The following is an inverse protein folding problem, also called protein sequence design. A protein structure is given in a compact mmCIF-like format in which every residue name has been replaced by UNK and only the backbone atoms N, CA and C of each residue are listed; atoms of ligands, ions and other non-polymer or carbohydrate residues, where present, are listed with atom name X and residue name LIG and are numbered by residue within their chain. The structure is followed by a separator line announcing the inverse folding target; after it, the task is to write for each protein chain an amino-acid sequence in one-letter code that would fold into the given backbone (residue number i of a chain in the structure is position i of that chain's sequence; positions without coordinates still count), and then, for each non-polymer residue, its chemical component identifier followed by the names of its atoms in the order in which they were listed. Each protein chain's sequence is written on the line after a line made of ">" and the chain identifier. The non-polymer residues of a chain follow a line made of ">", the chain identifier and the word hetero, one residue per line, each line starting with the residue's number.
data_IF_338495061430
#
_entry.id   IF_338495061430
#
_cell.length_a   1.000
_cell.length_b   1.000
_cell.length_c   1.000
_cell.angle_alpha   90.00
_cell.angle_beta   90.00
_cell.angle_gamma   90.00
#
_symmetry.space_group_name_H-M   'P 1'
#
loop_
_entity.id
_entity.type
_entity.pdbx_description
1 polymer ?
#
# COMPACT_ATOMS: atom_id res chain seq x y z
N UNK A 1 16.09 -6.45 26.13
CA UNK A 1 15.63 -6.27 24.74
C UNK A 1 14.45 -5.60 25.03
N UNK A 2 14.61 -4.57 24.31
CA UNK A 2 13.70 -3.74 24.14
C UNK A 2 12.85 -4.24 23.32
N UNK A 3 11.92 -4.31 23.37
CA UNK A 3 11.09 -4.54 22.63
C UNK A 3 10.34 -3.26 22.48
N UNK A 4 10.16 -2.71 21.72
CA UNK A 4 9.04 -1.90 21.42
C UNK A 4 7.96 -2.61 21.34
N UNK A 5 7.34 -2.76 22.44
CA UNK A 5 6.45 -2.85 22.91
C UNK A 5 5.56 -2.14 21.99
N UNK A 6 5.34 -1.47 21.52
CA UNK A 6 4.36 -0.82 20.97
C UNK A 6 4.68 -0.35 19.66
N UNK A 7 3.74 -0.85 18.30
CA UNK A 7 4.19 -0.09 17.41
C UNK A 7 4.46 0.87 17.10
N UNK A 8 5.87 1.65 17.20
CA UNK A 8 5.68 2.97 16.78
C UNK A 8 5.78 3.04 15.84
N UNK A 9 4.74 3.97 14.89
CA UNK A 9 4.23 4.09 13.45
C UNK A 9 4.18 3.19 13.08
N UNK A 10 3.32 2.33 13.49
CA UNK A 10 2.06 1.64 12.62
C UNK A 10 1.30 2.01 11.25
N UNK A 11 0.86 3.22 11.10
CA UNK A 11 0.69 3.35 9.99
C UNK A 11 2.04 3.61 8.86
N UNK A 12 2.95 3.62 9.11
CA UNK A 12 4.22 3.91 8.16
C UNK A 12 4.73 2.37 8.27
N UNK A 13 4.57 1.36 9.18
CA UNK A 13 4.43 -0.11 9.35
C UNK A 13 3.72 -0.54 8.05
N UNK A 14 2.43 -0.44 8.21
CA UNK A 14 1.42 -0.73 7.09
C UNK A 14 1.78 0.07 5.90
N UNK A 15 1.67 0.98 5.28
CA UNK A 15 2.01 1.83 4.21
C UNK A 15 3.07 1.84 3.47
N UNK A 16 4.29 1.10 4.46
CA UNK A 16 5.21 0.44 3.51
C UNK A 16 5.00 0.22 2.85
N UNK A 17 4.65 -1.46 2.79
CA UNK A 17 4.59 -2.52 2.25
C UNK A 17 3.48 -2.50 1.06
N UNK A 18 2.31 -1.04 1.58
CA UNK A 18 1.65 -1.01 0.29
C UNK A 18 2.03 0.03 -0.82
N UNK A 19 2.84 1.06 0.03
CA UNK A 19 3.61 1.90 -1.31
C UNK A 19 4.48 0.53 -2.25
N UNK A 20 4.98 -0.07 -1.64
CA UNK A 20 6.22 -0.80 -2.39
C UNK A 20 5.06 -1.79 -3.26
N UNK A 21 4.29 -2.43 -3.06
CA UNK A 21 3.38 -2.98 -3.72
C UNK A 21 2.53 -2.23 -4.89
N UNK A 22 2.50 -0.98 -4.37
CA UNK A 22 1.76 0.00 -5.14
C UNK A 22 2.73 0.24 -6.76
N UNK A 23 3.81 0.13 -6.01
CA UNK A 23 5.13 0.71 -7.16
C UNK A 23 4.91 -0.63 -7.80
N UNK A 24 5.22 -1.33 -7.72
CA UNK A 24 5.49 -2.98 -8.26
C UNK A 24 4.13 -2.86 -9.47
N UNK A 25 2.96 -2.74 -8.76
CA UNK A 25 1.68 -2.53 -9.82
C UNK A 25 1.99 -1.59 -10.87
N UNK A 26 2.17 -0.76 -10.42
CA UNK A 26 2.59 0.68 -11.62
C UNK A 26 3.47 -0.12 -12.67
N UNK A 27 4.88 -0.68 -12.16
CA UNK A 27 5.88 -1.08 -13.04
C UNK A 27 5.05 -1.92 -13.95
N UNK A 28 4.39 -3.34 -13.36
CA UNK A 28 3.82 -4.03 -14.02
C UNK A 28 2.59 -2.89 -15.18
N UNK A 29 1.99 -2.46 -14.98
CA UNK A 29 1.42 -1.08 -15.43
C UNK A 29 1.42 -0.56 -16.97
N UNK A 30 2.94 -0.23 -16.74
CA UNK A 30 4.19 -0.17 -17.88
C UNK A 30 3.98 -1.23 -19.14
N UNK A 31 3.90 -2.28 -18.91
CA UNK A 31 4.41 -3.33 -19.94
C UNK A 31 2.86 -3.59 -20.68
N UNK A 32 3.16 -4.25 -22.11
CA UNK A 32 1.76 -3.84 -22.35
C UNK A 32 1.49 -5.75 -22.37
N UNK A 33 0.34 -5.44 -21.82
CA UNK A 33 -0.85 -6.42 -21.27
C UNK A 33 -2.23 -6.53 -22.25
N UNK A 34 -2.37 -7.60 -22.10
CA UNK A 34 -3.70 -7.79 -22.59
C UNK A 34 -5.13 -7.63 -22.10
N UNK A 35 -6.01 -6.95 -22.47
CA UNK A 35 -6.80 -6.14 -21.51
C UNK A 35 -7.55 -6.42 -20.30
N UNK A 36 -7.39 -7.93 -20.78
CA UNK A 36 -8.18 -8.52 -19.27
C UNK A 36 -7.03 -8.42 -18.25
N UNK A 37 -6.00 -8.54 -18.65
CA UNK A 37 -4.73 -8.50 -17.41
C UNK A 37 -4.40 -7.10 -16.52
N UNK A 38 -5.02 -5.70 -18.15
CA UNK A 38 -4.47 -4.47 -17.57
C UNK A 38 -5.51 -4.26 -16.66
N UNK A 39 -6.93 -4.51 -17.22
CA UNK A 39 -8.05 -4.25 -16.56
C UNK A 39 -7.68 -4.70 -14.56
N UNK A 40 -7.50 -6.16 -14.57
CA UNK A 40 -6.91 -6.70 -13.11
C UNK A 40 -5.83 -5.73 -12.48
N UNK A 41 -4.66 -5.16 -13.22
CA UNK A 41 -3.81 -4.39 -12.57
C UNK A 41 -4.00 -3.58 -12.37
N UNK A 42 -5.39 -2.74 -13.13
CA UNK A 42 -5.54 -1.47 -12.95
C UNK A 42 -6.48 -1.55 -11.92
N UNK A 43 -7.54 -2.13 -11.33
CA UNK A 43 -8.35 -2.36 -10.15
C UNK A 43 -7.16 -3.01 -8.96
N UNK A 44 -6.63 -3.01 -9.47
CA UNK A 44 -5.24 -3.93 -8.04
C UNK A 44 -4.42 -2.39 -7.67
N UNK A 45 -4.56 -1.38 -8.57
CA UNK A 45 -3.70 -0.22 -8.04
C UNK A 45 -4.71 0.13 -7.55
N UNK A 46 -5.80 0.23 -7.94
CA UNK A 46 -7.63 1.46 -7.03
C UNK A 46 -7.36 0.68 -5.89
N UNK A 47 -7.49 -0.30 -5.35
CA UNK A 47 -7.76 -1.19 -4.32
C UNK A 47 -6.56 -1.17 -3.72
N UNK A 48 -5.05 -0.77 -3.84
CA UNK A 48 -3.94 -0.43 -3.27
C UNK A 48 -4.25 1.28 -2.95
N UNK A 49 -5.15 1.62 -3.57
CA UNK A 49 -5.04 3.26 -3.27
C UNK A 49 -6.12 3.40 -2.20
N UNK A 50 -6.56 2.41 -2.26
CA UNK A 50 -8.03 2.70 -1.29
C UNK A 50 -7.96 1.90 0.08
N UNK A 51 -6.53 1.01 0.00
CA UNK A 51 -5.71 0.94 1.12
C UNK A 51 -4.68 2.13 1.90
N UNK A 52 -4.28 2.45 1.35
CA UNK A 52 -3.81 3.65 1.76
C UNK A 52 -4.16 4.73 2.36
N UNK A 53 -5.34 4.51 2.09
CA UNK A 53 -6.18 5.94 2.34
C UNK A 53 -7.06 5.20 3.35
N UNK A 54 -7.46 4.36 3.84
CA UNK A 54 -7.89 3.67 4.82
C UNK A 54 -7.11 3.60 6.36
N UNK A 55 -5.86 3.34 5.69
CA UNK A 55 -5.06 3.40 6.78
C UNK A 55 -4.73 4.82 7.14
N UNK A 56 -4.35 5.77 6.46
CA UNK A 56 -4.40 7.03 6.52
C UNK A 56 -5.50 7.35 7.70
N UNK A 57 -6.88 7.01 7.45
CA UNK A 57 -7.62 7.75 8.10
C UNK A 57 -8.41 6.81 9.23
N UNK A 58 -7.77 5.57 9.49
CA UNK A 58 -8.42 4.66 10.23
C UNK A 58 -7.41 4.57 11.36
N UNK A 59 -5.88 4.60 10.89
CA UNK A 59 -4.91 4.10 11.65
C UNK A 59 -4.43 5.26 12.41
N UNK A 60 -4.43 5.07 13.56
CA UNK A 60 -3.52 6.63 14.01
C UNK A 60 -2.50 6.73 13.68
N UNK A 61 -2.38 8.33 13.45
CA UNK A 61 -0.95 8.42 12.81
C UNK A 61 0.10 8.19 14.44
N UNK A 62 1.63 8.40 14.23
CA UNK A 62 2.44 8.05 15.24
C UNK A 62 2.33 9.96 15.88
N UNK A 63 2.47 9.47 17.10
CA UNK A 63 2.74 10.88 17.27
C UNK A 63 3.63 10.99 18.36
N UNK A 64 4.65 11.65 18.24
CA UNK A 64 5.88 11.86 18.88
C UNK A 64 5.61 12.68 20.11
#
# INVERSE_FOLDING_TARGET
>A
MTTPDRPKGLQHTLNNPLAALLAELQLLEMEELPPEHRASVERAIELCRRLVRIVREQVPADRV
#
